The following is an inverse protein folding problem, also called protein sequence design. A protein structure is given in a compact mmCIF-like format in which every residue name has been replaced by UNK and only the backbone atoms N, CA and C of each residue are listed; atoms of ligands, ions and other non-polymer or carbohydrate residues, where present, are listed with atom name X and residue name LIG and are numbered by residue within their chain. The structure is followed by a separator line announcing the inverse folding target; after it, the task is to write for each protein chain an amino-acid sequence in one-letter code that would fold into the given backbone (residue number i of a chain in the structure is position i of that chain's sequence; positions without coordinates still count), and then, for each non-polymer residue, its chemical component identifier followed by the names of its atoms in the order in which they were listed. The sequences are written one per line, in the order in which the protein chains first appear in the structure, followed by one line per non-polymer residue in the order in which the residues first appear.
data_IF_957417952720
#
_entry.id   IF_957417952720
#
_cell.length_a   1.000
_cell.length_b   1.000
_cell.length_c   1.000
_cell.angle_alpha   90.00
_cell.angle_beta   90.00
_cell.angle_gamma   90.00
#
_symmetry.space_group_name_H-M   'P 1'
#
loop_
_entity.id
_entity.type
_entity.pdbx_description
1 polymer ?
#
# COMPACT_ATOMS: atom_id res chain seq x y z
N UNK A 1 16.65 -1.82 -6.75
CA UNK A 1 17.11 -2.87 -7.30
C UNK A 1 18.34 -3.31 -6.38
N UNK A 2 19.54 -2.91 -6.43
CA UNK A 2 21.03 -3.05 -6.40
C UNK A 2 21.16 -3.10 -4.47
N UNK A 3 20.38 -2.36 -3.51
CA UNK A 3 20.73 -2.33 -2.24
C UNK A 3 19.48 -3.85 -2.14
N UNK A 4 18.12 -4.22 -2.47
CA UNK A 4 17.42 -5.06 -2.64
C UNK A 4 18.10 -6.66 -2.46
N UNK A 5 19.55 -6.21 -3.58
CA UNK A 5 20.03 -7.63 -3.97
C UNK A 5 21.53 -7.43 -2.70
N UNK A 6 21.77 -6.70 -3.01
CA UNK A 6 22.94 -6.53 -1.43
C UNK A 6 22.22 -6.89 0.26
N UNK A 7 20.81 -6.83 0.42
CA UNK A 7 20.14 -7.38 1.51
C UNK A 7 19.30 -8.65 1.25
N UNK A 8 19.46 -9.31 -0.14
CA UNK A 8 19.41 -10.89 0.14
C UNK A 8 20.76 -11.27 -0.14
N UNK A 9 21.53 -10.99 -0.23
CA UNK A 9 23.33 -11.56 -0.06
C UNK A 9 23.80 -11.56 1.35
N UNK A 10 23.13 -10.48 2.30
CA UNK A 10 23.11 -10.70 3.53
C UNK A 10 22.64 -11.12 4.43
N UNK A 11 21.59 -11.95 3.77
CA UNK A 11 20.16 -12.78 4.74
C UNK A 11 19.72 -11.50 5.77
N UNK A 12 19.53 -10.22 4.70
CA UNK A 12 18.94 -9.42 6.11
C UNK A 12 17.68 -9.79 6.41
N UNK A 13 17.19 -9.73 7.37
CA UNK A 13 15.57 -10.22 7.77
C UNK A 13 14.26 -8.97 7.21
N UNK A 14 15.25 -7.94 6.84
CA UNK A 14 13.86 -6.70 6.61
C UNK A 14 13.63 -7.50 4.67
N UNK A 15 14.36 -8.24 4.19
CA UNK A 15 14.53 -8.96 2.69
C UNK A 15 13.08 -9.26 2.34
N UNK A 16 12.74 -8.59 1.37
CA UNK A 16 11.41 -9.04 0.58
C UNK A 16 11.76 -9.58 -0.92
N UNK A 17 11.65 -10.72 -1.47
CA UNK A 17 11.33 -11.09 -3.02
C UNK A 17 10.60 -10.26 -3.80
N UNK A 18 9.49 -9.88 -3.05
CA UNK A 18 8.06 -9.00 -3.67
C UNK A 18 8.70 -7.90 -4.01
N UNK A 19 9.60 -6.83 -3.40
CA UNK A 19 10.07 -5.42 -3.57
C UNK A 19 10.96 -5.79 -4.55
N UNK A 20 12.02 -6.86 -4.37
CA UNK A 20 13.20 -6.54 -5.11
C UNK A 20 12.16 -6.84 -6.61
N UNK A 21 11.26 -7.84 -6.57
CA UNK A 21 10.74 -7.73 -8.00
C UNK A 21 9.94 -6.90 -8.62
N UNK A 22 9.03 -6.17 -7.89
CA UNK A 22 8.69 -4.86 -8.23
C UNK A 22 9.67 -4.08 -8.93
N UNK A 23 10.17 -3.44 -8.41
CA UNK A 23 12.12 -2.72 -7.96
C UNK A 23 12.70 -3.23 -9.71
N UNK A 24 13.07 -4.37 -9.90
CA UNK A 24 13.43 -4.85 -11.59
C UNK A 24 12.72 -4.43 -12.58
N UNK A 25 10.57 -5.00 -12.31
CA UNK A 25 9.80 -4.53 -12.88
C UNK A 25 9.96 -3.37 -13.92
N UNK A 26 9.95 -2.19 -13.04
CA UNK A 26 9.69 -0.88 -12.78
C UNK A 26 11.62 -0.30 -13.65
N UNK A 27 12.20 -0.76 -13.70
CA UNK A 27 13.81 -0.65 -14.11
C UNK A 27 13.06 -1.07 -15.82
N UNK A 28 13.28 -2.50 -15.77
CA UNK A 28 13.11 -2.83 -16.59
C UNK A 28 11.96 -2.69 -17.75
N UNK A 29 10.90 -1.70 -17.45
CA UNK A 29 9.86 -1.03 -18.14
C UNK A 29 10.20 0.30 -18.12
N UNK A 30 10.64 1.22 -17.36
CA UNK A 30 11.59 2.40 -18.21
C UNK A 30 12.63 2.24 -19.28
N UNK A 31 13.59 1.29 -19.14
CA UNK A 31 14.40 0.97 -19.84
C UNK A 31 13.50 0.41 -21.36
N UNK A 32 13.05 -0.43 -21.00
CA UNK A 32 11.96 -0.39 -22.47
C UNK A 32 10.97 0.44 -23.32
N UNK A 33 10.44 1.50 -22.24
CA UNK A 33 9.81 2.55 -22.55
C UNK A 33 10.11 3.48 -23.40
N UNK A 34 11.65 4.05 -22.43
CA UNK A 34 12.22 5.19 -22.52
C UNK A 34 12.25 5.46 -24.11
N UNK A 35 12.69 4.17 -24.92
CA UNK A 35 13.53 4.90 -26.13
C UNK A 35 12.45 5.22 -27.02
N UNK A 36 10.90 5.20 -26.91
CA UNK A 36 9.95 4.84 -27.73
C UNK A 36 8.78 6.17 -27.19
N UNK A 37 9.66 6.56 -26.27
CA UNK A 37 8.45 7.38 -25.19
C UNK A 37 8.46 8.88 -25.68
N UNK A 38 7.42 9.65 -26.04
CA UNK A 38 7.21 10.98 -26.46
C UNK A 38 5.62 11.25 -25.75
N UNK A 39 6.18 13.01 -25.73
CA UNK A 39 5.06 13.94 -24.80
C UNK A 39 5.08 13.52 -23.70
N UNK A 40 3.72 13.20 -23.51
CA UNK A 40 3.06 13.14 -21.99
C UNK A 40 3.81 11.66 -21.28
N UNK A 41 3.87 10.85 -22.42
CA UNK A 41 4.58 9.68 -21.90
C UNK A 41 5.80 9.74 -21.34
N UNK A 42 6.80 10.54 -22.15
CA UNK A 42 8.06 10.68 -21.98
C UNK A 42 8.16 11.44 -20.37
N UNK A 43 7.52 12.77 -20.83
CA UNK A 43 7.15 13.26 -19.00
C UNK A 43 7.06 12.50 -17.86
N UNK A 44 5.53 11.78 -18.04
CA UNK A 44 5.51 10.59 -16.90
C UNK A 44 6.79 9.83 -16.30
N UNK A 45 7.60 9.47 -17.43
CA UNK A 45 8.54 7.95 -17.60
C UNK A 45 9.81 9.10 -16.62
N UNK A 46 10.14 10.43 -17.02
CA UNK A 46 11.11 10.75 -16.54
C UNK A 46 11.38 11.08 -15.58
N UNK A 47 9.93 10.49 -14.49
CA UNK A 47 9.76 11.07 -13.63
C UNK A 47 9.66 12.47 -12.59
N UNK A 48 9.20 13.08 -11.75
CA UNK A 48 9.52 14.24 -11.22
C UNK A 48 10.43 14.98 -10.90
N UNK A 49 11.11 15.81 -11.10
CA UNK A 49 12.48 16.45 -10.67
C UNK A 49 11.62 17.65 -9.68
N UNK A 50 12.26 18.01 -8.52
CA UNK A 50 11.86 18.51 -7.13
C UNK A 50 11.20 19.53 -7.82
N UNK A 51 9.94 19.04 -7.25
CA UNK A 51 8.58 20.63 -8.12
C UNK A 51 8.64 21.58 -6.72
N UNK A 52 8.51 22.88 -7.95
CA UNK A 52 8.47 23.94 -7.01
C UNK A 52 7.27 23.80 -6.41
N UNK A 53 7.10 24.53 -5.08
CA UNK A 53 6.11 24.76 -4.26
C UNK A 53 5.14 25.83 -4.57
N UNK A 54 3.84 25.64 -5.14
CA UNK A 54 3.16 26.34 -5.68
C UNK A 54 2.56 27.77 -4.04
N UNK A 55 2.65 28.96 -4.39
CA UNK A 55 1.37 30.06 -3.45
C UNK A 55 0.31 29.36 -2.94
N UNK A 56 -0.20 29.01 -2.26
CA UNK A 56 -1.59 28.63 -1.53
C UNK A 56 -2.13 29.83 -0.50
N UNK A 57 -1.73 30.61 -0.35
CA UNK A 57 -2.23 32.00 0.33
C UNK A 57 -2.05 31.23 1.58
N UNK A 58 -3.61 31.79 2.16
CA UNK A 58 -3.96 31.09 3.63
C UNK A 58 -4.52 29.98 3.97
N UNK A 59 -4.04 29.20 4.42
CA UNK A 59 -4.58 27.72 4.58
C UNK A 59 -5.03 27.01 6.72
N UNK A 60 -6.34 26.88 6.28
CA UNK A 60 -6.92 26.07 7.16
C UNK A 60 -6.55 24.80 7.48
N UNK A 61 -5.50 24.09 8.17
CA UNK A 61 -5.39 22.56 7.91
C UNK A 61 -6.02 22.21 9.82
N UNK A 62 -7.04 20.76 9.58
CA UNK A 62 -7.20 20.09 10.89
C UNK A 62 -6.14 18.64 10.36
N UNK A 63 -5.51 18.45 12.11
CA UNK A 63 -4.73 17.07 12.20
C UNK A 63 -5.55 15.51 11.71
N UNK A 64 -4.73 14.99 10.64
CA UNK A 64 -5.67 13.64 10.81
C UNK A 64 -5.51 12.56 11.26
N UNK A 65 -3.74 12.51 11.04
CA UNK A 65 -3.50 11.07 12.04
C UNK A 65 -1.38 11.47 11.31
N UNK A 66 -0.72 9.96 11.89
CA UNK A 66 1.12 10.51 11.67
C UNK A 66 1.08 8.76 11.34
N UNK A 67 1.78 8.82 10.55
CA UNK A 67 2.66 7.24 10.26
C UNK A 67 3.82 7.59 10.28
N UNK A 68 4.40 6.54 10.78
CA UNK A 68 5.89 6.20 10.61
C UNK A 68 6.51 5.75 8.95
N UNK A 69 7.50 6.72 8.70
CA UNK A 69 8.90 6.06 7.69
C UNK A 69 9.24 5.68 7.81
N UNK A 70 9.71 4.23 7.70
CA UNK A 70 10.78 3.15 7.71
C UNK A 70 10.98 2.36 6.24
N UNK A 71 11.94 3.01 5.48
CA UNK A 71 12.53 2.71 4.36
C UNK A 71 14.01 1.60 4.24
N UNK A 72 13.50 0.26 3.21
CA UNK A 72 14.63 -0.46 3.13
C UNK A 72 15.96 0.55 2.42
N UNK A 73 16.16 1.65 2.20
CA UNK A 73 16.94 2.47 1.46
C UNK A 73 17.61 3.42 2.71
N UNK A 74 17.22 3.24 4.08
CA UNK A 74 17.59 3.71 5.31
C UNK A 74 17.25 4.77 5.47
N UNK A 75 16.18 5.37 5.27
CA UNK A 75 15.60 6.39 5.58
C UNK A 75 14.26 6.08 6.69
N UNK A 76 14.25 7.26 7.40
CA UNK A 76 13.53 7.25 8.92
C UNK A 76 12.87 8.05 9.50
N UNK A 77 11.70 8.45 9.83
CA UNK A 77 10.59 9.51 9.82
C UNK A 77 9.54 9.24 10.70
N UNK A 78 8.69 10.55 10.58
CA UNK A 78 7.31 10.28 10.02
C UNK A 78 6.67 11.17 9.24
N UNK A 79 5.66 11.04 8.80
CA UNK A 79 4.29 12.04 8.01
C UNK A 79 3.41 12.01 8.92
N UNK A 80 2.93 13.06 9.02
CA UNK A 80 1.55 13.59 9.69
C UNK A 80 0.82 13.97 8.58
N UNK A 81 -0.75 13.48 7.85
CA UNK A 81 -1.30 14.04 7.58
C UNK A 81 -2.26 14.90 7.75
N UNK A 82 -2.61 16.00 6.81
CA UNK A 82 -3.53 16.97 7.49
C UNK A 82 -4.33 17.05 6.60
N UNK A 83 -5.77 17.71 6.54
CA UNK A 83 -6.80 17.96 5.65
C UNK A 83 -7.00 19.35 5.78
N UNK A 84 -7.44 20.24 4.67
CA UNK A 84 -8.26 21.67 4.88
C UNK A 84 -9.56 21.16 5.08
N UNK A 85 -10.63 22.84 5.17
CA UNK A 85 -11.75 22.73 5.16
C UNK A 85 -12.44 22.11 3.93
N UNK A 86 -11.76 22.00 2.80
CA UNK A 86 -12.10 21.51 1.80
C UNK A 86 -12.07 19.57 1.74
N UNK A 87 -11.65 19.45 2.88
CA UNK A 87 -11.22 18.03 2.38
C UNK A 87 -9.91 17.49 1.40
N UNK A 88 -9.04 18.74 1.23
CA UNK A 88 -8.20 18.22 0.57
C UNK A 88 -6.54 18.01 1.26
N UNK A 89 -6.02 16.95 0.99
CA UNK A 89 -4.96 15.98 1.96
C UNK A 89 -3.87 16.72 2.07
N UNK A 90 -2.88 17.42 2.62
CA UNK A 90 -1.68 17.98 2.71
C UNK A 90 -0.83 16.93 4.18
N UNK A 91 0.54 17.08 3.81
CA UNK A 91 1.53 16.40 4.67
C UNK A 91 2.63 17.22 4.59
N UNK A 92 3.00 16.70 6.19
CA UNK A 92 3.89 17.72 6.93
C UNK A 92 5.62 16.23 7.02
N UNK A 93 6.41 16.47 6.57
CA UNK A 93 7.13 14.92 7.07
C UNK A 93 8.22 15.32 7.56
N UNK A 94 9.32 14.51 8.48
CA UNK A 94 10.41 14.54 9.16
C UNK A 94 11.26 13.07 8.88
N UNK A 95 11.79 13.50 7.63
CA UNK A 95 12.24 11.99 6.96
C UNK A 95 13.70 12.24 7.02
N UNK A 96 14.83 11.34 7.44
CA UNK A 96 16.50 11.81 7.48
C UNK A 96 16.55 10.67 7.21
N UNK A 97 17.39 10.27 7.15
CA UNK A 97 18.77 8.70 7.31
C UNK A 97 18.45 7.99 8.52
N UNK A 98 18.22 6.93 9.08
CA UNK A 98 18.01 6.50 9.84
C UNK A 98 17.11 5.23 10.20
N UNK A 99 17.19 4.67 11.23
CA UNK A 99 16.66 3.34 11.56
C UNK A 99 15.38 3.08 12.28
N UNK A 100 14.68 1.99 12.59
CA UNK A 100 13.88 2.26 13.40
C UNK A 100 13.33 3.02 14.98
N UNK A 101 14.54 2.81 15.35
CA UNK A 101 14.34 4.15 16.45
C UNK A 101 14.10 5.37 15.99
N UNK A 102 14.43 5.92 14.97
CA UNK A 102 13.88 7.18 14.86
C UNK A 102 12.51 7.17 14.05
N UNK A 103 12.31 5.69 13.12
CA UNK A 103 11.06 5.93 12.57
C UNK A 103 9.93 6.16 14.03
N UNK A 104 10.23 5.57 14.92
CA UNK A 104 9.37 5.36 16.64
C UNK A 104 9.73 6.68 17.42
N UNK A 105 10.95 7.48 17.19
CA UNK A 105 10.84 8.72 18.08
C UNK A 105 10.84 9.81 17.25
N UNK A 106 10.57 9.97 15.94
CA UNK A 106 10.17 11.15 15.04
C UNK A 106 8.85 11.75 15.52
N UNK A 107 7.73 10.52 16.15
CA UNK A 107 6.46 11.26 16.16
C UNK A 107 6.30 12.37 17.24
N UNK A 108 7.47 12.33 18.19
CA UNK A 108 7.26 13.31 19.01
C UNK A 108 8.99 14.24 18.95
N UNK A 109 9.28 14.30 17.86
CA UNK A 109 10.22 15.48 17.65
C UNK A 109 9.28 16.40 17.13
N UNK A 110 9.98 17.87 17.15
CA UNK A 110 9.06 18.91 16.99
C UNK A 110 9.53 18.87 15.76
N UNK A 111 8.25 19.97 14.87
CA UNK A 111 8.50 19.67 13.34
C UNK A 111 8.06 21.67 13.25
N UNK A 112 8.85 22.41 12.73
CA UNK A 112 9.08 23.75 12.36
C UNK A 112 7.78 23.76 11.38
N UNK A 113 7.15 24.78 10.91
CA UNK A 113 6.37 24.98 10.04
C UNK A 113 5.87 26.78 10.55
N UNK A 114 6.63 27.23 9.26
CA UNK A 114 6.69 28.66 9.71
C UNK A 114 7.56 29.15 10.74
N UNK A 115 6.66 29.81 11.73
CA UNK A 115 6.93 30.22 13.37
C UNK A 115 6.75 29.19 14.18
N UNK A 116 5.49 28.60 13.62
CA UNK A 116 5.38 27.12 14.97
C UNK A 116 6.12 25.79 14.94
N UNK A 117 6.20 25.40 16.02
CA UNK A 117 6.50 24.29 16.04
C UNK A 117 5.79 23.13 16.54
N UNK A 118 5.50 21.83 16.82
CA UNK A 118 4.63 21.45 17.02
C UNK A 118 5.23 19.56 17.07
N UNK A 119 5.04 18.68 17.70
CA UNK A 119 5.29 17.27 17.63
C UNK A 119 4.67 16.93 16.54
N UNK A 120 4.84 15.37 15.31
CA UNK A 120 3.83 15.22 14.83
C UNK A 120 2.77 14.46 15.60
N UNK A 121 2.65 13.94 16.95
CA UNK A 121 1.76 13.78 18.00
C UNK A 121 0.77 15.01 17.94
N UNK A 122 1.19 16.16 18.29
CA UNK A 122 0.34 16.82 18.55
C UNK A 122 -0.32 17.26 17.35
N UNK A 123 0.60 17.17 16.37
CA UNK A 123 -0.12 17.88 14.84
C UNK A 123 -1.20 17.53 13.94
N UNK A 124 -1.13 15.98 14.18
CA UNK A 124 -2.08 14.87 13.90
C UNK A 124 -3.65 15.29 14.96
N UNK A 125 -3.20 15.97 16.00
CA UNK A 125 -4.89 16.56 16.20
C UNK A 125 -4.77 17.72 16.85
N UNK A 126 -4.29 18.35 16.53
CA UNK A 126 -4.32 20.06 16.47
C UNK A 126 -5.14 20.50 14.85
N UNK A 127 -5.32 21.22 15.25
CA UNK A 127 -5.32 22.64 14.03
C UNK A 127 -4.39 23.29 13.70
N UNK A 128 -4.13 24.08 12.32
CA UNK A 128 -2.49 24.89 11.64
C UNK A 128 -3.70 25.95 11.14
N UNK A 129 -3.40 27.18 10.84
CA UNK A 129 -3.35 28.36 10.46
C UNK A 129 -2.15 28.91 9.92
N UNK A 130 -2.06 28.44 8.36
CA UNK A 130 -0.78 29.07 7.58
C UNK A 130 -1.25 29.40 6.82
N UNK A 131 0.04 31.21 6.97
CA UNK A 131 -0.45 31.65 5.71
C UNK A 131 1.06 32.01 5.16
N UNK A 132 1.00 32.33 3.46
CA UNK A 132 2.16 32.19 2.72
C UNK A 132 2.15 30.98 2.47
N UNK A 133 1.58 29.96 2.79
CA UNK A 133 1.43 28.39 2.75
C UNK A 133 2.27 28.29 1.42
N UNK A 134 3.27 27.28 0.99
CA UNK A 134 3.72 27.35 -0.21
C UNK A 134 3.43 25.70 -0.06
N UNK A 135 2.74 24.57 -1.06
CA UNK A 135 2.19 23.28 -1.11
C UNK A 135 3.25 22.83 -2.37
N UNK A 136 3.34 21.57 -2.63
CA UNK A 136 3.89 20.34 -3.89
C UNK A 136 2.49 20.39 -4.38
N UNK A 137 2.49 19.96 -5.38
CA UNK A 137 1.69 19.30 -6.31
C UNK A 137 1.10 18.20 -5.94
N UNK A 138 1.90 17.23 -5.15
CA UNK A 138 1.69 16.59 -4.15
C UNK A 138 1.06 16.40 -3.15
N UNK A 139 0.69 17.51 -2.76
CA UNK A 139 0.05 18.37 -0.99
C UNK A 139 1.14 18.46 -0.21
N UNK A 140 2.60 18.61 -0.41
CA UNK A 140 3.49 18.58 0.78
C UNK A 140 3.62 20.26 0.89
N UNK A 141 3.69 20.80 2.70
CA UNK A 141 3.97 21.72 3.18
C UNK A 141 5.12 21.85 3.03
N UNK A 142 5.39 23.24 2.17
CA UNK A 142 6.87 24.01 2.75
C UNK A 142 6.81 24.51 4.21
N UNK A 143 8.06 24.99 4.87
CA UNK A 143 8.47 25.31 5.94
C UNK A 143 9.51 26.78 5.32
N UNK A 144 9.29 27.31 3.96
CA UNK A 144 9.63 28.58 3.78
C UNK A 144 9.61 29.64 4.90
N UNK A 145 10.93 30.72 4.72
CA UNK A 145 11.21 31.73 5.30
C UNK A 145 9.99 32.74 5.45
N UNK A 146 8.91 32.60 4.20
CA UNK A 146 7.66 33.29 3.61
C UNK A 146 6.40 33.17 4.70
N UNK A 147 6.42 31.55 5.01
CA UNK A 147 5.46 30.97 5.95
C UNK A 147 5.43 31.84 7.67
N UNK A 148 4.22 31.74 8.14
CA UNK A 148 3.59 31.18 9.25
C UNK A 148 2.79 30.98 9.43
N UNK A 149 2.59 29.81 10.93
CA UNK A 149 1.91 29.24 11.39
C UNK A 149 1.63 29.51 13.16
N UNK A 150 0.65 29.30 12.80
CA UNK A 150 0.11 29.05 14.21
C UNK A 150 -0.68 27.94 14.66
N UNK A 151 -0.74 27.81 15.74
CA UNK A 151 -1.85 26.44 16.13
C UNK A 151 -3.19 26.57 16.25
N UNK A 152 -4.28 26.27 16.14
CA UNK A 152 -5.40 26.30 16.09
C UNK A 152 -6.05 24.95 16.78
N UNK A 153 -7.35 25.21 17.09
CA UNK A 153 -8.18 23.88 17.71
C UNK A 153 -8.25 23.01 15.97
N UNK A 154 -8.02 22.08 16.23
CA UNK A 154 -8.54 20.25 15.91
C UNK A 154 -9.83 19.90 15.55
N UNK A 155 -9.77 19.28 14.60
CA UNK A 155 -11.40 18.46 15.02
C UNK A 155 -11.40 16.84 15.19
N UNK A 156 -12.00 16.02 15.74
CA UNK A 156 -12.50 14.94 15.56
C UNK A 156 -12.63 14.77 14.27
N UNK A 157 -12.20 13.11 14.03
CA UNK A 157 -13.04 12.45 12.95
C UNK A 157 -14.24 12.36 12.63
N UNK A 158 -15.19 12.20 13.49
CA UNK A 158 -16.69 12.26 13.78
C UNK A 158 -17.60 13.71 13.31
N UNK A 159 -16.38 14.68 13.48
CA UNK A 159 -17.02 16.79 13.70
C UNK A 159 -16.30 17.44 11.80
N UNK A 160 -16.83 18.40 11.62
CA UNK A 160 -16.65 18.69 10.14
C UNK A 160 -15.23 19.41 10.80
N UNK A 161 -14.61 20.14 9.90
CA UNK A 161 -14.79 19.45 8.23
C UNK A 161 -14.22 17.81 8.12
N UNK A 162 -13.53 17.52 8.83
CA UNK A 162 -12.83 16.05 8.62
C UNK A 162 -14.06 14.64 8.28
N UNK A 163 -15.16 14.79 9.04
CA UNK A 163 -16.20 13.83 8.61
C UNK A 163 -16.58 13.84 6.78
N UNK A 164 -16.15 14.80 6.31
CA UNK A 164 -16.49 14.46 4.95
C UNK A 164 -15.84 13.77 4.39
N UNK A 165 -14.80 13.08 4.92
CA UNK A 165 -13.53 12.38 3.89
C UNK A 165 -13.83 10.96 4.30
N UNK A 166 -15.13 10.56 5.30
CA UNK A 166 -15.92 9.27 5.57
C UNK A 166 -16.77 9.05 4.81
N UNK A 167 -17.76 10.61 4.38
CA UNK A 167 -18.50 10.36 3.91
C UNK A 167 -18.64 10.37 2.21
N UNK A 168 -17.54 10.15 1.73
CA UNK A 168 -17.38 9.87 0.44
C UNK A 168 -17.62 8.31 0.18
N UNK A 169 -18.69 8.05 -0.97
CA UNK A 169 -18.94 6.62 -1.14
C UNK A 169 -17.49 5.83 -1.39
N UNK A 170 -17.57 4.40 -0.82
CA UNK A 170 -16.44 3.17 -0.45
C UNK A 170 -16.01 3.13 -2.01
N UNK A 171 -16.65 2.52 -2.92
CA UNK A 171 -16.26 2.74 -4.57
C UNK A 171 -15.70 3.68 -5.33
N UNK A 172 -16.22 5.05 -5.13
CA UNK A 172 -15.52 6.34 -5.21
C UNK A 172 -14.20 6.72 -4.69
N UNK A 173 -13.75 6.48 -3.39
CA UNK A 173 -12.57 6.31 -2.68
C UNK A 173 -11.74 5.51 -3.41
N UNK A 174 -12.08 3.64 -3.82
CA UNK A 174 -11.16 2.72 -3.87
C UNK A 174 -10.87 3.48 -5.75
N UNK A 175 -11.79 3.63 -6.70
CA UNK A 175 -11.78 4.34 -8.31
C UNK A 175 -10.52 5.73 -7.81
N UNK A 176 -10.75 5.96 -7.27
CA UNK A 176 -9.49 7.36 -6.92
C UNK A 176 -8.31 6.58 -6.50
N UNK A 177 -7.95 5.78 -5.39
CA UNK A 177 -6.85 5.37 -4.81
C UNK A 177 -6.13 4.37 -5.92
N UNK A 178 -7.24 3.34 -7.22
CA UNK A 178 -6.45 2.86 -7.93
C UNK A 178 -5.97 3.52 -9.64
N UNK A 179 -6.58 4.78 -9.36
CA UNK A 179 -6.26 5.70 -10.86
C UNK A 179 -5.38 6.89 -10.31
N UNK A 180 -5.04 7.16 -9.37
CA UNK A 180 -4.52 8.40 -8.49
C UNK A 180 -3.07 7.56 -7.95
N UNK A 181 -2.08 8.81 -7.58
CA UNK A 181 -1.03 8.31 -6.62
C UNK A 181 -1.68 8.75 -4.85
N UNK A 182 -2.89 9.32 -4.71
CA UNK A 182 -3.67 9.04 -3.49
C UNK A 182 -4.39 7.72 -2.93
N UNK A 183 -3.59 6.78 -2.35
CA UNK A 183 -4.16 6.00 -2.02
C UNK A 183 -4.73 5.75 -0.72
N UNK A 184 -5.05 6.53 0.46
CA UNK A 184 -5.96 7.07 1.37
C UNK A 184 -7.33 6.27 1.29
N UNK A 185 -7.49 5.71 2.05
CA UNK A 185 -8.79 5.23 2.16
C UNK A 185 -9.51 5.63 3.42
N UNK A 186 -10.55 6.52 3.71
CA UNK A 186 -11.50 6.64 4.91
C UNK A 186 -12.62 5.66 5.25
N UNK A 187 -12.38 4.87 6.20
CA UNK A 187 -13.85 3.76 5.58
C UNK A 187 -14.25 3.47 7.06
N UNK A 188 -15.82 3.78 7.19
CA UNK A 188 -16.20 3.08 8.45
C UNK A 188 -16.48 1.74 8.63
N UNK A 189 -16.18 0.97 10.07
CA UNK A 189 -16.28 -0.26 9.86
C UNK A 189 -16.74 -1.04 10.81
N UNK A 190 -17.05 -2.43 10.63
CA UNK A 190 -17.49 -2.77 12.11
C UNK A 190 -16.45 -4.22 11.79
N UNK A 191 -15.82 -4.29 12.81
CA UNK A 191 -14.80 -5.41 13.08
C UNK A 191 -15.53 -7.00 13.57
N UNK A 192 -15.47 -7.73 12.87
CA UNK A 192 -16.24 -9.30 12.57
C UNK A 192 -15.19 -10.38 13.33
N UNK A 193 -13.97 -10.25 12.77
CA UNK A 193 -12.79 -11.04 13.51
C UNK A 193 -11.48 -11.42 12.88
N UNK A 194 -11.00 -12.74 12.93
CA UNK A 194 -9.51 -12.74 11.71
C UNK A 194 -10.00 -14.13 10.95
N UNK A 195 -9.26 -14.01 9.96
CA UNK A 195 -8.87 -15.16 9.12
C UNK A 195 -7.27 -15.20 9.22
N UNK A 196 -6.82 -16.15 8.81
CA UNK A 196 -6.00 -16.94 8.57
C UNK A 196 -5.62 -17.38 7.31
N UNK A 197 -4.67 -16.92 6.72
CA UNK A 197 -4.15 -16.72 5.14
C UNK A 197 -2.61 -17.40 4.94
N UNK A 198 -2.36 -17.52 3.48
CA UNK A 198 -0.78 -17.99 3.70
C UNK A 198 0.53 -16.94 3.35
N UNK A 199 -0.01 -15.28 3.75
CA UNK A 199 0.44 -14.29 4.06
C UNK A 199 0.52 -14.25 5.47
N UNK A 200 0.04 -14.42 6.34
CA UNK A 200 -0.53 -14.37 8.39
C UNK A 200 -1.86 -14.56 8.16
N UNK A 201 -1.89 -13.80 9.40
CA UNK A 201 -3.42 -13.56 10.10
C UNK A 201 -4.11 -12.33 9.60
N UNK A 202 -4.87 -11.83 8.79
CA UNK A 202 -5.47 -10.53 8.91
C UNK A 202 -6.57 -10.49 9.77
N UNK A 203 -6.94 -8.96 9.86
CA UNK A 203 -8.30 -8.32 10.76
C UNK A 203 -8.94 -8.96 9.56
N UNK A 204 -10.58 -8.80 9.63
CA UNK A 204 -11.91 -8.83 8.77
C UNK A 204 -12.43 -7.77 9.66
N UNK A 205 -13.41 -7.38 8.71
CA UNK A 205 -14.20 -6.53 8.79
C UNK A 205 -15.43 -5.98 7.87
N UNK A 206 -16.15 -5.68 8.17
CA UNK A 206 -17.53 -5.52 7.58
C UNK A 206 -17.36 -3.68 7.02
N UNK A 207 -17.31 -3.14 5.62
CA UNK A 207 -17.51 -1.98 5.52
C UNK A 207 -18.73 -1.81 4.58
N UNK A 208 -20.16 -1.26 5.10
CA UNK A 208 -21.28 -1.23 4.73
C UNK A 208 -21.97 -2.56 3.66
N UNK A 209 -21.10 -3.75 4.34
CA UNK A 209 -21.41 -4.85 3.38
C UNK A 209 -20.38 -5.62 2.94
N UNK A 210 -19.66 -4.91 2.45
CA UNK A 210 -18.25 -5.42 2.18
C UNK A 210 -17.61 -6.10 3.27
N UNK A 211 -16.94 -7.52 2.98
CA UNK A 211 -15.91 -7.57 3.40
C UNK A 211 -14.35 -7.48 3.56
N UNK A 212 -14.22 -6.56 4.24
CA UNK A 212 -12.70 -6.15 4.14
C UNK A 212 -11.45 -6.91 4.83
N UNK A 213 -10.23 -7.28 4.52
CA UNK A 213 -9.22 -7.63 5.04
C UNK A 213 -8.32 -6.52 5.24
N UNK A 214 -7.91 -6.33 6.43
CA UNK A 214 -6.75 -5.16 7.08
C UNK A 214 -5.90 -6.11 7.99
N UNK A 215 -4.57 -5.57 7.00
CA UNK A 215 -3.51 -6.19 7.57
C UNK A 215 -2.57 -5.26 8.16
N UNK A 216 -1.33 -5.02 8.76
CA UNK A 216 0.00 -4.30 9.26
C UNK A 216 0.11 -3.55 8.45
N UNK A 217 0.29 -2.14 8.41
CA UNK A 217 0.69 -1.14 7.32
C UNK A 217 2.32 -1.45 7.70
N UNK A 218 2.97 -2.45 8.55
CA UNK A 218 4.76 -2.74 8.62
C UNK A 218 4.63 -3.33 9.60
N UNK A 219 5.47 -4.57 9.24
CA UNK A 219 6.00 -6.08 9.86
C UNK A 219 7.04 -5.76 10.27
N UNK A 220 8.00 -4.78 11.11
CA UNK A 220 9.31 -4.31 11.71
C UNK A 220 8.67 -4.34 12.77
N UNK A 221 9.14 -5.05 13.89
CA UNK A 221 8.80 -5.56 15.52
C UNK A 221 9.01 -4.45 16.65
N UNK A 222 9.72 -3.79 15.91
CA UNK A 222 10.03 -2.20 16.31
C UNK A 222 8.61 -1.15 16.44
N UNK A 223 7.91 -1.27 14.72
CA UNK A 223 6.27 -0.81 15.36
C UNK A 223 5.27 -1.47 15.99
N UNK A 224 4.67 -0.63 16.08
CA UNK A 224 3.04 -1.03 16.97
C UNK A 224 2.35 -1.78 16.01
N UNK A 225 2.33 -1.86 14.78
CA UNK A 225 0.89 -1.95 13.78
C UNK A 225 0.80 -4.11 13.91
N UNK A 226 1.70 -4.58 14.20
CA UNK A 226 1.26 -6.37 14.32
C UNK A 226 0.40 -6.32 15.90
N UNK A 227 1.05 -5.59 17.06
CA UNK A 227 0.46 -5.93 18.09
C UNK A 227 -0.82 -5.29 18.36
N UNK A 228 -0.89 -4.11 18.15
CA UNK A 228 -2.35 -3.06 17.89
C UNK A 228 -3.43 -3.64 17.13
N UNK A 229 -2.80 -4.10 15.83
CA UNK A 229 -4.49 -5.65 15.02
C UNK A 229 -4.41 -6.63 15.78
N UNK A 230 -3.57 -7.16 16.99
CA UNK A 230 -3.58 -8.62 17.80
C UNK A 230 -4.75 -8.27 18.42
N UNK A 231 -4.37 -7.08 19.20
CA UNK A 231 -5.68 -6.32 20.21
C UNK A 231 -7.06 -6.44 19.69
N UNK A 232 -6.80 -5.35 18.54
CA UNK A 232 -8.42 -4.82 17.54
C UNK A 232 -9.32 -6.16 17.08
N UNK A 233 -8.65 -7.33 17.16
CA UNK A 233 -8.93 -8.35 16.75
C UNK A 233 -9.66 -8.80 17.56
N UNK A 234 -9.85 -8.64 19.43
CA UNK A 234 -10.11 -8.85 20.70
C UNK A 234 -11.85 -8.21 20.65
N UNK A 235 -11.35 -6.89 19.88
CA UNK A 235 -12.77 -6.01 20.09
C UNK A 235 -14.04 -6.26 18.62
N UNK A 236 -14.47 -7.35 18.66
CA UNK A 236 -15.21 -7.91 17.34
C UNK A 236 -16.90 -6.85 17.88
N UNK A 237 -17.36 -6.48 16.67
CA UNK A 237 -18.48 -6.12 16.87
C UNK A 237 -18.11 -4.19 17.25
N UNK A 238 -17.00 -3.59 17.58
CA UNK A 238 -16.41 -2.69 17.36
C UNK A 238 -16.93 -1.69 16.14
N UNK A 239 -17.75 -0.73 16.32
CA UNK A 239 -17.67 0.20 15.08
C UNK A 239 -16.25 0.81 15.04
N UNK A 240 -15.75 1.25 14.16
CA UNK A 240 -14.29 2.28 14.18
C UNK A 240 -14.67 3.30 12.66
N UNK A 241 -13.89 4.52 12.56
CA UNK A 241 -13.43 4.74 11.59
C UNK A 241 -12.34 4.50 11.16
N UNK A 242 -11.52 4.30 10.27
CA UNK A 242 -10.19 3.92 10.32
C UNK A 242 -10.02 4.69 8.98
N UNK A 243 -8.10 4.93 8.81
CA UNK A 243 -7.61 5.60 7.62
C UNK A 243 -6.52 3.99 7.60
N UNK A 244 -7.12 3.60 6.40
CA UNK A 244 -6.63 2.59 5.59
C UNK A 244 -5.80 3.11 3.92
N UNK A 245 -4.31 2.32 3.39
CA UNK A 245 -3.86 2.46 2.31
C UNK A 245 -4.24 1.12 1.51
N UNK A 246 -5.15 1.75 0.47
CA UNK A 246 -5.48 0.71 -0.30
C UNK A 246 -4.64 -0.59 -0.74
N UNK A 247 -4.40 -1.77 -0.84
CA UNK A 247 -3.44 -2.91 -1.50
C UNK A 247 -3.81 -4.01 -2.61
N UNK A 248 -3.47 -3.58 -3.73
CA UNK A 248 -3.87 -4.13 -4.51
C UNK A 248 -3.74 -5.99 -4.77
N UNK A 249 -4.80 -6.23 -4.34
CA UNK A 249 -5.22 -7.80 -4.03
C UNK A 249 -6.54 -8.44 -4.57
N UNK A 250 -7.04 -9.86 -5.50
CA UNK A 250 -8.03 -10.30 -5.87
C UNK A 250 -9.36 -10.18 -4.80
N UNK A 251 -8.72 -9.55 -3.42
CA UNK A 251 -10.14 -9.85 -2.48
C UNK A 251 -10.27 -8.19 -1.59
N UNK A 252 -10.75 -7.54 -1.35
CA UNK A 252 -10.48 -6.30 -0.59
C UNK A 252 -9.57 -6.40 0.28
N UNK A 253 -8.68 -5.25 0.47
CA UNK A 253 -7.46 -5.71 1.06
C UNK A 253 -6.94 -4.48 1.44
N UNK A 254 -6.77 -3.68 2.31
CA UNK A 254 -5.95 -2.49 2.73
C UNK A 254 -5.03 -2.31 4.18
N UNK A 255 -3.95 -1.73 4.45
CA UNK A 255 -2.72 -1.63 5.61
C UNK A 255 -3.44 -0.51 6.27
N UNK A 256 -3.85 -1.15 7.80
CA UNK A 256 -4.51 -0.11 8.43
C UNK A 256 -3.41 0.47 9.28
N UNK A 257 -4.03 2.12 9.29
CA UNK A 257 -2.55 2.90 9.16
C UNK A 257 -3.10 3.85 10.62
N UNK A 258 -4.44 3.98 10.49
CA UNK A 258 -4.93 4.78 11.91
C UNK A 258 -6.40 4.18 12.18
N UNK A 259 -7.12 4.33 13.25
CA UNK A 259 -8.21 4.23 14.03
C UNK A 259 -9.04 4.81 14.61
N UNK A 260 -10.00 5.10 14.87
CA UNK A 260 -10.98 5.97 16.01
C UNK A 260 -10.25 5.26 17.14
N UNK A 261 -10.48 5.78 18.68
CA UNK A 261 -9.92 4.95 19.74
C UNK A 261 -11.29 4.25 20.34
N UNK A 262 -11.27 3.02 20.38
CA UNK A 262 -12.52 1.90 20.59
C UNK A 262 -13.55 2.54 21.70
N UNK A 263 -12.65 3.02 22.77
CA UNK A 263 -14.08 3.65 23.76
C UNK A 263 -14.20 4.94 23.19
N UNK A 264 -13.43 5.52 22.96
CA UNK A 264 -13.70 7.28 22.73
C UNK A 264 -13.69 7.66 21.20
N UNK A 265 -14.74 7.86 20.88
CA UNK A 265 -14.97 8.74 19.28
C UNK A 265 -14.48 10.02 19.27
N UNK A 266 -13.62 10.63 20.08
CA UNK A 266 -13.06 11.79 19.58
C UNK A 266 -11.73 11.64 19.45
N UNK A 267 -11.27 10.81 20.31
CA UNK A 267 -9.65 10.29 19.85
C UNK A 267 -9.46 9.32 18.88
N UNK A 268 -8.12 8.94 18.32
CA UNK A 268 -7.78 8.39 17.74
C UNK A 268 -6.67 7.72 17.78
N UNK A 269 -5.95 6.68 16.84
CA UNK A 269 -4.74 6.06 17.29
C UNK A 269 -4.40 5.95 16.26
N UNK A 270 -2.72 6.36 16.47
CA UNK A 270 -1.69 6.04 15.03
C UNK A 270 -1.19 4.92 15.46
N UNK A 271 -1.14 3.87 14.37
CA UNK A 271 -1.15 2.48 14.32
C UNK A 271 0.37 1.82 14.58
N UNK A 272 1.02 2.70 13.81
CA UNK A 272 2.70 2.62 13.90
C UNK A 272 3.17 3.82 15.10
N UNK A 273 2.34 4.19 16.02
CA UNK A 273 3.15 5.17 16.72
C UNK A 273 3.13 5.01 18.04
N UNK A 274 1.50 4.49 18.40
CA UNK A 274 0.66 4.53 19.33
C UNK A 274 0.64 3.45 20.19
N UNK A 275 0.42 2.64 21.37
CA UNK A 275 0.34 1.58 21.70
C UNK A 275 -1.40 1.25 22.43
N UNK A 276 -2.07 0.23 21.84
CA UNK A 276 -2.93 -0.19 22.03
C UNK A 276 -2.88 -0.60 23.44
N UNK A 277 -4.01 -0.81 24.69
CA UNK A 277 -3.91 -2.19 25.52
C UNK A 277 -5.02 -2.24 25.31
N UNK A 278 -5.15 -2.97 26.38
CA UNK A 278 -6.29 -3.71 27.01
C UNK A 278 -7.09 -3.24 27.77
N UNK A 279 -7.04 -2.16 28.36
CA UNK A 279 -7.92 -0.85 28.59
C UNK A 279 -8.84 -0.16 27.41
N UNK A 280 -7.96 0.13 26.71
CA UNK A 280 -8.35 1.07 25.85
C UNK A 280 -9.43 -0.23 24.97
N UNK A 281 -10.27 -1.35 24.98
CA UNK A 281 -10.82 -2.40 24.58
C UNK A 281 -12.00 -1.87 24.95
N UNK A 282 -13.45 -1.89 24.51
CA UNK A 282 -14.63 -2.73 25.09
C UNK A 282 -14.54 -3.56 26.22
N UNK A 283 -14.99 -3.19 27.49
CA UNK A 283 -15.23 -4.22 28.61
C UNK A 283 -16.46 -5.18 27.95
N UNK A 284 -17.37 -5.15 27.15
CA UNK A 284 -18.41 -5.85 26.89
C UNK A 284 -18.07 -6.28 25.05
N UNK A 285 -17.33 -7.46 24.87
CA UNK A 285 -17.24 -7.75 23.56
C UNK A 285 -18.49 -8.78 23.58
N UNK A 286 -19.43 -8.92 22.34
CA UNK A 286 -20.65 -9.46 21.79
C UNK A 286 -20.28 -10.79 21.67
N UNK A 287 -20.60 -12.08 22.69
CA UNK A 287 -20.02 -13.56 22.13
C UNK A 287 -19.79 -13.39 20.21
N UNK A 288 -18.68 -14.13 20.35
CA UNK A 288 -18.53 -14.40 18.91
C UNK A 288 -19.83 -15.01 18.41
N UNK A 289 -20.32 -14.30 17.10
CA UNK A 289 -21.30 -15.31 15.86
C UNK A 289 -20.49 -16.17 15.51
N UNK A 290 -21.26 -17.39 15.50
CA UNK A 290 -20.48 -18.85 14.94
C UNK A 290 -19.38 -18.00 13.88
N UNK A 291 -18.36 -18.57 13.25
CA UNK A 291 -17.22 -17.99 12.38
C UNK A 291 -17.79 -18.26 11.40
N UNK A 292 -18.69 -17.09 10.38
CA UNK A 292 -19.00 -17.62 8.81
C UNK A 292 -17.65 -17.90 8.63
N UNK A 293 -17.70 -19.20 7.49
CA UNK A 293 -17.03 -19.74 7.12
C UNK A 293 -16.34 -18.96 5.68
N UNK A 294 -16.01 -17.87 5.94
CA UNK A 294 -15.79 -16.48 4.58
C UNK A 294 -15.32 -18.31 3.42
N UNK A 295 -16.44 -18.26 2.27
CA UNK A 295 -15.95 -19.12 1.38
C UNK A 295 -14.56 -18.81 1.23
N UNK A 296 -13.66 -20.04 1.38
CA UNK A 296 -12.77 -20.19 0.38
C UNK A 296 -12.53 -19.82 -1.17
N UNK A 297 -12.29 -18.10 -0.82
CA UNK A 297 -12.51 -16.98 -2.41
C UNK A 297 -11.58 -18.54 -3.23
N UNK A 298 -12.49 -18.78 -4.87
CA UNK A 298 -11.73 -19.34 -5.51
C UNK A 298 -10.93 -18.21 -6.05
N UNK A 299 -9.43 -17.82 -5.38
CA UNK A 299 -8.77 -17.28 -5.77
C UNK A 299 -8.24 -17.49 -6.93
N UNK A 300 -8.45 -16.29 -7.83
CA UNK A 300 -8.03 -16.64 -9.68
C UNK A 300 -6.62 -17.08 -9.48
N UNK A 301 -6.00 -17.88 -10.28
CA UNK A 301 -4.99 -18.20 -9.76
C UNK A 301 -3.67 -17.53 -10.02
N UNK A 302 -3.94 -16.12 -10.22
CA UNK A 302 -3.10 -15.31 -10.43
C UNK A 302 -1.76 -15.13 -9.88
N UNK A 303 -1.37 -16.21 -8.76
CA UNK A 303 -0.08 -16.53 -8.18
C UNK A 303 0.28 -17.33 -8.73
N UNK A 304 -0.08 -18.15 -9.81
CA UNK A 304 1.25 -18.96 -10.73
C UNK A 304 1.79 -18.41 -10.69
N UNK A 305 1.77 -17.18 -12.46
CA UNK A 305 2.28 -16.46 -12.86
C UNK A 305 3.45 -15.40 -12.29
N UNK A 306 2.79 -15.31 -10.96
CA UNK A 306 3.85 -14.05 -9.81
C UNK A 306 4.83 -15.08 -9.13
N UNK A 307 4.35 -16.56 -9.36
CA UNK A 307 5.73 -17.55 -8.73
C UNK A 307 6.94 -17.55 -9.52
N UNK A 308 6.15 -17.53 -10.66
CA UNK A 308 7.59 -17.99 -11.70
C UNK A 308 8.17 -16.53 -12.01
N UNK A 309 7.80 -15.34 -12.07
CA UNK A 309 8.20 -14.06 -11.99
C UNK A 309 9.07 -13.79 -11.15
N UNK A 310 8.80 -14.10 -9.48
CA UNK A 310 9.61 -14.08 -8.53
C UNK A 310 10.58 -15.21 -8.40
N UNK A 311 10.29 -16.55 -8.98
CA UNK A 311 11.45 -17.66 -9.02
C UNK A 311 12.47 -17.10 -9.94
N UNK A 312 12.05 -16.22 -11.31
CA UNK A 312 13.26 -15.76 -12.12
C UNK A 312 14.32 -14.57 -11.72
N UNK A 313 13.55 -14.21 -10.45
CA UNK A 313 14.45 -13.13 -9.71
C UNK A 313 15.21 -13.16 -8.78
N UNK A 314 14.94 -14.54 -8.58
CA UNK A 314 15.87 -14.94 -7.17
C UNK A 314 16.94 -16.10 -7.52
N UNK A 315 16.04 -17.00 -8.25
CA UNK A 315 16.89 -18.11 -9.04
C UNK A 315 17.89 -17.70 -10.38
N UNK A 316 17.01 -16.91 -11.16
CA UNK A 316 17.36 -16.21 -12.47
C UNK A 316 16.80 -17.35 -13.75
N UNK A 317 16.97 -17.03 -14.54
CA UNK A 317 16.62 -18.09 -16.22
C UNK A 317 16.55 -19.32 -16.05
N UNK A 318 17.80 -19.64 -15.46
CA UNK A 318 17.91 -21.21 -15.74
C UNK A 318 16.98 -21.83 -14.87
N UNK A 319 16.56 -21.24 -13.71
CA UNK A 319 15.07 -22.02 -12.66
C UNK A 319 14.33 -22.17 -13.57
N UNK A 320 13.63 -21.30 -14.38
CA UNK A 320 12.60 -21.85 -15.32
C UNK A 320 12.76 -22.48 -16.43
N UNK A 321 13.97 -22.87 -16.47
CA UNK A 321 14.15 -23.53 -17.97
C UNK A 321 14.57 -25.01 -17.95
N UNK A 322 13.86 -25.76 -16.81
CA UNK A 322 13.48 -27.29 -16.17
C UNK A 322 12.13 -27.50 -16.69
N UNK A 323 11.86 -28.22 -17.73
CA UNK A 323 10.31 -28.41 -17.96
C UNK A 323 9.66 -28.95 -16.84
N UNK A 324 9.88 -29.72 -15.56
CA UNK A 324 8.98 -29.68 -14.70
C UNK A 324 7.96 -28.89 -14.10
N UNK A 325 6.59 -29.59 -14.34
CA UNK A 325 5.10 -28.59 -13.78
C UNK A 325 5.22 -28.09 -14.49
N UNK A 326 5.53 -27.63 -16.10
CA UNK A 326 4.94 -26.50 -16.51
C UNK A 326 3.59 -26.12 -17.21
N UNK A 327 2.88 -27.82 -17.85
CA UNK A 327 1.97 -27.66 -18.52
C UNK A 327 0.66 -27.48 -17.32
N UNK A 328 0.64 -28.08 -15.79
CA UNK A 328 -0.08 -28.11 -15.10
C UNK A 328 -0.28 -26.55 -15.08
N UNK A 329 0.47 -25.66 -14.65
CA UNK A 329 0.40 -24.03 -14.40
C UNK A 329 -0.63 -23.66 -15.34
N UNK A 330 -0.53 -23.50 -16.61
CA UNK A 330 -0.54 -22.85 -18.20
C UNK A 330 -2.17 -23.00 -18.08
N UNK A 331 -2.39 -25.00 -17.77
CA UNK A 331 -3.57 -25.34 -17.94
C UNK A 331 -5.07 -24.96 -16.57
N UNK A 332 -4.48 -24.69 -15.61
CA UNK A 332 -5.23 -23.89 -14.55
C UNK A 332 -5.24 -22.58 -14.65
N UNK A 333 -4.90 -22.23 -14.90
CA UNK A 333 -4.89 -20.24 -15.98
C UNK A 333 -6.00 -20.08 -17.01
N UNK A 334 -5.74 -21.27 -18.27
CA UNK A 334 -7.30 -21.07 -19.14
C UNK A 334 -8.34 -21.87 -18.56
N UNK A 335 -8.08 -22.67 -17.54
CA UNK A 335 -9.25 -22.92 -17.31
C UNK A 335 -10.48 -22.36 -15.94
N UNK A 336 -9.73 -21.07 -15.84
CA UNK A 336 -9.97 -19.98 -15.08
C UNK A 336 -10.04 -18.18 -15.51
N UNK A 337 -9.87 -18.55 -17.20
CA UNK A 337 -10.06 -17.81 -17.87
C UNK A 337 -9.03 -16.78 -18.46
N UNK A 338 -8.10 -17.07 -17.81
CA UNK A 338 -6.53 -16.35 -17.75
C UNK A 338 -6.01 -16.74 -18.75
N UNK A 339 -6.63 -16.87 -19.93
CA UNK A 339 -5.59 -17.33 -21.26
C UNK A 339 -4.36 -16.34 -21.93
N UNK A 340 -4.21 -15.24 -21.54
CA UNK A 340 -3.65 -14.44 -22.09
C UNK A 340 -1.96 -14.22 -21.16
N UNK A 341 -2.85 -14.74 -19.57
CA UNK A 341 -1.43 -15.04 -18.35
C UNK A 341 -0.70 -16.57 -18.78
N UNK A 342 -1.70 -17.14 -19.22
CA UNK A 342 -1.25 -18.51 -19.86
C UNK A 342 -0.62 -18.65 -21.09
N UNK A 343 -0.74 -17.72 -21.81
CA UNK A 343 0.26 -17.65 -22.86
C UNK A 343 1.95 -16.69 -22.60
N UNK A 344 1.60 -15.69 -21.41
CA UNK A 344 2.54 -15.16 -21.44
C UNK A 344 3.44 -16.24 -20.43
N UNK A 345 3.38 -16.89 -19.52
CA UNK A 345 3.75 -18.08 -18.97
C UNK A 345 4.57 -19.04 -19.73
N UNK A 346 3.60 -19.42 -21.05
CA UNK A 346 4.38 -20.59 -21.94
C UNK A 346 5.58 -19.79 -22.46
N UNK A 347 5.43 -18.60 -23.36
CA UNK A 347 6.22 -17.28 -23.49
C UNK A 347 7.66 -16.88 -22.73
N UNK A 348 7.51 -17.41 -21.42
CA UNK A 348 8.43 -17.17 -20.00
C UNK A 348 9.43 -18.12 -20.25
N UNK A 349 8.91 -19.67 -20.30
CA UNK A 349 9.29 -20.83 -20.36
C UNK A 349 10.30 -21.09 -21.07
N UNK A 350 9.49 -20.82 -22.77
CA UNK A 350 9.95 -20.77 -23.83
C UNK A 350 11.17 -19.81 -23.78
N UNK A 351 11.11 -18.94 -23.58
CA UNK A 351 12.04 -17.90 -23.65
C UNK A 351 13.48 -18.14 -22.57
N UNK A 352 13.13 -18.92 -21.21
CA UNK A 352 13.84 -19.27 -20.18
C UNK A 352 15.04 -20.36 -21.19
N UNK A 353 14.10 -21.83 -21.57
CA UNK A 353 14.43 -22.71 -22.22
C UNK A 353 15.58 -22.73 -23.51
N UNK A 354 15.58 -21.21 -23.99
CA UNK A 354 16.02 -20.69 -25.36
C UNK A 354 17.67 -21.53 -25.41
N UNK A 355 18.07 -22.31 -26.70
CA UNK A 355 19.10 -22.65 -26.22
C UNK A 355 19.46 -22.71 -28.29
N UNK A 356 19.37 -21.91 -28.96
CA UNK A 356 19.69 -22.00 -29.96
C UNK A 356 21.22 -22.71 -30.37
N UNK A 357 21.70 -23.07 -31.74
CA UNK A 357 22.70 -23.43 -32.06
C UNK A 357 23.27 -23.23 -33.40
N UNK A 358 24.68 -22.80 -33.49
CA UNK A 358 25.35 -22.61 -34.54
C UNK A 358 25.09 -23.38 -36.23
N UNK A 359 25.47 -23.20 -37.44
CA UNK A 359 25.78 -24.46 -38.07
C UNK A 359 26.27 -25.47 -38.13
N UNK A 360 27.39 -25.38 -37.08
CA UNK A 360 27.83 -26.11 -36.49
C UNK A 360 27.81 -27.00 -34.94
N UNK A 361 26.55 -26.56 -34.63
CA UNK A 361 25.89 -27.43 -33.31
C UNK A 361 26.27 -27.25 -32.03
N UNK A 362 27.27 -25.62 -32.15
CA UNK A 362 27.53 -25.05 -31.11
C UNK A 362 26.23 -24.24 -30.30
N UNK A 363 26.43 -24.09 -28.91
CA UNK A 363 25.62 -23.57 -28.29
C UNK A 363 25.59 -21.59 -28.48
N UNK A 364 24.86 -21.24 -29.40
CA UNK A 364 24.78 -19.72 -29.16
C UNK A 364 24.55 -18.94 -27.42
N UNK A 365 25.03 -18.30 -27.45
CA UNK A 365 24.66 -16.93 -26.16
C UNK A 365 23.55 -17.21 -26.22
N UNK A 366 22.70 -17.28 -25.07
CA UNK A 366 21.31 -17.25 -24.76
C UNK A 366 20.62 -15.17 -25.05
N UNK A 367 19.39 -14.95 -25.73
CA UNK A 367 18.59 -13.90 -25.73
C UNK A 367 18.64 -13.40 -24.38
N UNK A 368 19.19 -12.99 -23.85
CA UNK A 368 19.04 -11.89 -22.72
C UNK A 368 17.89 -11.07 -23.09
N UNK A 369 17.80 -10.21 -23.90
CA UNK A 369 16.87 -9.50 -24.17
C UNK A 369 15.59 -9.84 -24.24
N UNK A 370 15.33 -10.99 -25.14
CA UNK A 370 14.43 -12.02 -25.44
C UNK A 370 13.45 -12.46 -24.11
N UNK A 371 14.52 -13.16 -23.14
CA UNK A 371 13.74 -13.35 -21.59
C UNK A 371 13.82 -12.26 -20.90
N UNK A 372 14.41 -11.03 -20.98
CA UNK A 372 13.80 -9.74 -20.14
C UNK A 372 12.59 -9.65 -20.76
N UNK A 373 12.66 -9.34 -22.50
CA UNK A 373 10.60 -8.79 -22.54
C UNK A 373 9.97 -9.74 -22.02
N UNK A 374 10.18 -11.27 -22.38
CA UNK A 374 8.93 -11.80 -21.73
C UNK A 374 8.24 -12.37 -20.25
N UNK A 375 10.06 -11.94 -19.74
CA UNK A 375 9.37 -11.78 -18.52
C UNK A 375 8.92 -10.45 -17.61
N UNK A 376 9.20 -9.28 -18.05
CA UNK A 376 8.60 -7.67 -18.28
C UNK A 376 7.10 -8.05 -18.22
N UNK A 377 6.70 -8.94 -19.64
CA UNK A 377 5.27 -8.85 -20.22
C UNK A 377 4.72 -9.83 -19.18
N UNK A 378 5.46 -10.89 -18.47
CA UNK A 378 4.55 -11.70 -17.37
C UNK A 378 4.03 -10.78 -16.00
N UNK A 379 5.19 -10.09 -15.88
CA UNK A 379 5.25 -9.32 -14.82
C UNK A 379 4.46 -7.85 -14.61
N UNK A 380 4.04 -7.27 -15.67
CA UNK A 380 3.14 -6.55 -15.86
C UNK A 380 1.65 -6.75 -16.07
N UNK A 381 1.92 -7.55 -16.71
CA UNK A 381 0.59 -8.45 -16.84
C UNK A 381 -0.23 -9.15 -15.19
N UNK A 382 0.76 -10.08 -14.68
CA UNK A 382 0.70 -10.11 -13.60
C UNK A 382 -0.49 -9.11 -12.18
N UNK A 383 0.80 -7.67 -12.14
CA UNK A 383 0.68 -6.25 -12.08
C UNK A 383 -1.04 -6.01 -12.36
N UNK A 384 -0.98 -6.12 -13.64
CA UNK A 384 -2.74 -5.24 -14.17
C UNK A 384 -3.72 -6.43 -13.91
N UNK A 385 -3.59 -7.74 -13.63
CA UNK A 385 -4.56 -8.09 -12.75
C UNK A 385 -4.68 -8.53 -11.39
N UNK A 386 -4.02 -8.25 -10.53
CA UNK A 386 -3.79 -7.92 -9.76
C UNK A 386 -4.46 -6.24 -9.49
N UNK A 387 -4.68 -5.17 -10.13
CA UNK A 387 -5.54 -4.32 -10.40
C UNK A 387 -6.67 -4.47 -10.74
N UNK A 388 -7.04 -5.17 -12.09
CA UNK A 388 -8.34 -5.38 -12.43
C UNK A 388 -9.29 -6.17 -11.02
N UNK A 389 -8.63 -7.27 -11.20
CA UNK A 389 -9.35 -8.35 -10.08
C UNK A 389 -9.68 -7.22 -8.38
N UNK A 390 -8.55 -6.22 -8.32
CA UNK A 390 -9.23 -5.59 -7.07
C UNK A 390 -10.44 -4.58 -7.33
N UNK A 391 -10.10 -4.11 -8.10
CA UNK A 391 -11.32 -3.33 -9.16
C UNK A 391 -12.59 -3.62 -8.66
N UNK A 392 -12.64 -4.99 -9.38
CA UNK A 392 -14.02 -5.78 -9.64
C UNK A 392 -14.35 -6.30 -7.75
N UNK A 393 -13.28 -6.68 -7.49
CA UNK A 393 -14.14 -6.48 -5.54
C UNK A 393 -14.15 -5.96 -4.45
N UNK A 394 -13.61 -4.43 -4.95
CA UNK A 394 -14.25 -3.23 -4.51
C UNK A 394 -15.37 -3.02 -4.96
N UNK A 395 -16.08 -3.17 -6.35
CA UNK A 395 -17.02 -2.80 -7.30
C UNK A 395 -18.21 -3.32 -6.56
N UNK A 396 -18.60 -4.03 -5.96
CA UNK A 396 -19.97 -4.84 -5.34
C UNK A 396 -21.01 -3.99 -4.64
N UNK A 397 -21.59 -3.67 -5.40
CA UNK A 397 -23.09 -3.18 -5.03
C UNK A 397 -23.51 -3.93 -3.78
N UNK A 398 -24.17 -2.68 -2.93
CA UNK A 398 -24.44 -2.79 -2.02
C UNK A 398 -26.46 -3.51 -2.13
N UNK A 399 -26.66 -4.91 -2.36
CA UNK A 399 -27.83 -4.91 -2.97
C UNK A 399 -27.93 -6.62 -3.47
N UNK A 400 -26.96 -7.23 -3.76
CA UNK A 400 -27.52 -8.74 -4.12
C UNK A 400 -27.03 -9.88 -3.07
N UNK A 401 -28.16 -9.45 -1.95
CA UNK A 401 -28.92 -10.50 -1.51
C UNK A 401 -30.37 -11.07 -2.19
N UNK A 402 -30.63 -11.80 -2.43
CA UNK A 402 -31.69 -12.67 -3.17
C UNK A 402 -31.08 -12.77 -4.25
N UNK A 403 -31.60 -14.46 -5.06
CA UNK A 403 -32.34 -15.76 -4.07
C UNK A 403 -31.35 -16.52 -4.51
N UNK A 404 -31.22 -17.92 -3.78
CA UNK A 404 -31.74 -19.22 -4.10
C UNK A 404 -31.63 -20.08 -2.41
#
# INVERSE_FOLDING_TARGET
VVTALRAARSADAAYRLTDLAAALRDVLRLAHRLPAAGGQELAELRGSARQPYAPNGSLRLYGLFSEPVLTATGYAGAVTWTADATGRLHTVSDVAPGGAGRATGAADRGVRIGDTTLTHRELSRAGLVVSGATVSPTGRLGAGAGVRAVRASGAAWHAEPLGRLWAVPVAEQFSRALTTDQDLLFLDVTLTGTVREAAGECLVADCAGLTVRLAAAHDDPALPHRDNLRLLASARGSRLRVVARLTPAPLPRALLLAVSHPTDSDAHVDLGLDRLLRADLPAHVPPAAAPVALPEADEAPVHLLRRRVHQAVSGGRRVLAFPGGRDADGSRLRRNGLVTAAELLDGLHAAAADRARDHFGRLLPADTGRFARAWLAAAVCAEELDRALCAAAWEVEPGRRDAS
#
